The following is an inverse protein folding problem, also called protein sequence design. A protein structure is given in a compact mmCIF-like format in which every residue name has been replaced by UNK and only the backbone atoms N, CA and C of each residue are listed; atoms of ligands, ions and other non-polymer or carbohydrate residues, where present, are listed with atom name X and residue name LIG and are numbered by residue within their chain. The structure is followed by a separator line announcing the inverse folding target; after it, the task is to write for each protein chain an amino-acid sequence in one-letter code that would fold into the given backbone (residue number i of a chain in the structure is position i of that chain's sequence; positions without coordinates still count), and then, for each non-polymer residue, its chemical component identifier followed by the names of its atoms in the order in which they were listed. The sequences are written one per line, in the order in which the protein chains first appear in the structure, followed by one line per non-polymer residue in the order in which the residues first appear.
data_IF_920101108499
#
_entry.id   IF_920101108499
#
_cell.length_a   1.000
_cell.length_b   1.000
_cell.length_c   1.000
_cell.angle_alpha   90.00
_cell.angle_beta   90.00
_cell.angle_gamma   90.00
#
_symmetry.space_group_name_H-M   'P 1'
#
loop_
_entity.id
_entity.type
_entity.pdbx_description
1 polymer ?
#
# COMPACT_ATOMS: atom_id res chain seq x y z
N UNK A 1 18.34 -26.63 12.69
CA UNK A 1 18.78 -25.38 13.31
C UNK A 1 18.36 -24.59 11.02
N UNK A 2 18.39 -25.58 10.21
CA UNK A 2 18.02 -24.77 8.89
C UNK A 2 16.50 -23.80 8.97
N UNK A 3 15.68 -24.10 9.71
CA UNK A 3 14.29 -23.45 9.31
C UNK A 3 14.46 -22.05 10.27
N UNK A 4 15.02 -22.67 11.51
CA UNK A 4 15.08 -20.98 11.98
C UNK A 4 16.00 -19.83 11.03
N UNK A 5 17.22 -20.30 10.98
CA UNK A 5 17.58 -19.27 9.82
C UNK A 5 17.56 -18.80 8.44
N UNK A 6 16.50 -20.03 8.42
CA UNK A 6 15.05 -19.34 7.17
C UNK A 6 14.14 -18.20 7.29
N UNK A 7 13.77 -18.85 8.85
CA UNK A 7 12.47 -17.68 9.15
C UNK A 7 13.10 -16.25 9.37
N UNK A 8 14.49 -16.55 10.29
CA UNK A 8 14.99 -15.28 10.13
C UNK A 8 15.45 -14.18 9.05
N UNK A 9 15.97 -14.83 7.95
CA UNK A 9 16.64 -14.28 6.82
C UNK A 9 14.78 -13.68 5.96
N UNK A 10 13.86 -14.08 5.83
CA UNK A 10 12.37 -14.09 5.55
C UNK A 10 11.91 -12.39 6.51
N UNK A 11 12.20 -12.82 7.82
CA UNK A 11 12.05 -11.87 8.84
C UNK A 11 12.69 -10.33 9.06
N UNK A 12 13.49 -10.90 8.71
CA UNK A 12 14.87 -9.51 8.60
C UNK A 12 14.39 -8.28 7.42
N UNK A 13 14.14 -9.36 6.34
CA UNK A 13 13.42 -8.61 4.80
C UNK A 13 12.38 -7.78 5.13
N UNK A 14 11.52 -8.15 6.08
CA UNK A 14 10.17 -7.71 6.53
C UNK A 14 10.60 -6.69 7.04
N UNK A 15 11.42 -6.58 8.62
CA UNK A 15 11.85 -5.94 9.10
C UNK A 15 12.46 -4.72 8.54
N UNK A 16 13.73 -4.57 7.72
CA UNK A 16 13.94 -3.84 6.73
C UNK A 16 13.43 -3.02 6.27
N UNK A 17 12.41 -3.07 5.85
CA UNK A 17 11.04 -2.73 5.23
C UNK A 17 10.61 -2.04 5.64
N UNK A 18 10.42 -2.57 6.66
CA UNK A 18 9.17 -1.36 8.37
C UNK A 18 10.53 -0.42 8.79
N UNK A 19 11.58 -1.19 8.73
CA UNK A 19 12.17 0.47 9.61
C UNK A 19 12.71 1.36 7.97
N UNK A 20 13.17 1.50 6.76
CA UNK A 20 12.83 1.83 6.16
C UNK A 20 11.82 3.01 5.78
N UNK A 21 10.32 2.31 5.97
CA UNK A 21 9.31 2.64 5.58
C UNK A 21 9.28 4.07 6.86
N UNK A 22 9.45 4.01 8.08
CA UNK A 22 9.60 4.32 9.47
C UNK A 22 10.29 5.67 8.96
N UNK A 23 12.14 5.63 8.55
CA UNK A 23 12.80 6.20 8.45
C UNK A 23 12.25 7.30 7.42
N UNK A 24 11.57 7.10 6.67
CA UNK A 24 11.50 7.64 5.12
C UNK A 24 10.03 9.14 5.65
N UNK A 25 9.05 8.04 7.09
CA UNK A 25 8.38 8.89 7.46
C UNK A 25 8.93 10.02 8.66
N UNK A 26 9.48 9.90 8.98
CA UNK A 26 10.41 10.28 9.80
C UNK A 26 11.21 11.90 9.20
N UNK A 27 11.81 11.69 8.13
CA UNK A 27 12.42 12.58 7.27
C UNK A 27 11.14 13.43 6.42
N UNK A 28 10.19 12.96 6.01
CA UNK A 28 9.31 13.45 5.40
C UNK A 28 8.27 14.71 6.20
N UNK A 29 8.14 13.87 7.56
CA UNK A 29 7.30 14.72 8.64
C UNK A 29 8.75 15.85 9.30
N UNK A 30 9.74 15.77 9.63
CA UNK A 30 10.72 17.01 9.91
C UNK A 30 10.55 17.68 8.63
N UNK A 31 10.82 17.24 7.46
CA UNK A 31 10.87 18.49 5.91
C UNK A 31 9.67 19.04 5.76
N UNK A 32 8.74 18.42 5.92
CA UNK A 32 7.12 19.36 6.53
C UNK A 32 7.43 19.91 7.43
N UNK A 33 7.90 19.98 8.19
CA UNK A 33 8.28 20.82 9.73
C UNK A 33 8.58 22.13 9.52
N UNK A 34 9.76 21.59 8.83
CA UNK A 34 10.93 22.76 8.30
C UNK A 34 10.30 23.58 6.89
N UNK A 35 10.11 22.70 6.09
CA UNK A 35 9.75 23.38 4.81
C UNK A 35 8.37 23.98 4.44
N UNK A 36 7.16 22.84 5.05
CA UNK A 36 5.62 23.22 4.55
C UNK A 36 5.18 23.80 5.73
N UNK A 37 5.55 24.25 6.95
CA UNK A 37 4.87 25.23 7.98
C UNK A 37 3.71 24.38 8.29
N UNK A 38 2.60 24.46 9.70
CA UNK A 38 1.61 23.67 9.98
C UNK A 38 0.53 23.41 8.95
N UNK A 39 -0.02 24.04 7.86
CA UNK A 39 -0.77 24.15 7.02
C UNK A 39 -0.36 22.81 6.26
N UNK A 40 0.87 22.75 5.81
CA UNK A 40 1.35 21.11 4.65
C UNK A 40 1.86 19.80 5.62
N UNK A 41 1.82 20.15 7.28
CA UNK A 41 1.77 18.74 7.87
C UNK A 41 0.26 18.51 8.23
N UNK A 42 -0.70 19.45 8.57
CA UNK A 42 -2.14 19.04 8.19
C UNK A 42 -2.46 18.18 7.21
N UNK A 43 -2.41 19.06 5.89
CA UNK A 43 -2.30 18.29 4.80
C UNK A 43 -1.92 16.62 4.71
N UNK A 44 -0.78 16.68 4.70
CA UNK A 44 -0.29 15.21 4.54
C UNK A 44 -0.92 14.64 5.48
N UNK A 45 -1.16 14.83 6.80
CA UNK A 45 -1.73 13.94 7.69
C UNK A 45 -3.21 13.35 7.43
N UNK A 46 -3.99 14.43 6.84
CA UNK A 46 -5.10 14.10 5.83
C UNK A 46 -4.82 12.94 4.85
N UNK A 47 -4.02 13.44 3.87
CA UNK A 47 -3.85 12.23 3.01
C UNK A 47 -3.37 11.21 3.19
N UNK A 48 -2.50 11.35 4.65
CA UNK A 48 -1.68 9.84 4.72
C UNK A 48 -3.27 9.13 5.41
N UNK A 49 -4.25 9.44 5.80
CA UNK A 49 -5.62 8.38 6.35
C UNK A 49 -6.47 8.41 5.34
N UNK A 50 -6.19 9.55 4.13
CA UNK A 50 -7.61 8.85 3.06
C UNK A 50 -6.86 7.72 2.35
N UNK A 51 -5.05 7.74 2.18
CA UNK A 51 -4.69 7.36 1.37
C UNK A 51 -4.62 5.61 2.14
N UNK A 52 -4.14 5.59 3.37
CA UNK A 52 -4.50 4.50 3.99
C UNK A 52 -5.80 3.57 3.98
N UNK A 53 -6.84 4.24 3.83
CA UNK A 53 -8.10 3.73 3.77
C UNK A 53 -8.39 3.14 2.75
N UNK A 54 -8.07 4.00 1.63
CA UNK A 54 -7.88 2.94 0.15
C UNK A 54 -6.96 1.58 0.13
N UNK A 55 -6.28 2.15 0.93
CA UNK A 55 -5.32 0.54 0.64
C UNK A 55 -5.50 -0.65 1.56
N UNK A 56 -6.55 -0.14 3.01
CA UNK A 56 -6.88 -1.21 3.79
C UNK A 56 -7.70 -2.51 2.89
N UNK A 57 -8.69 -2.32 2.16
CA UNK A 57 -8.76 -3.26 1.11
C UNK A 57 -8.22 -3.98 0.74
N UNK A 58 -7.45 -3.23 0.06
CA UNK A 58 -6.05 -4.25 -1.06
C UNK A 58 -5.30 -5.28 0.12
N UNK A 59 -5.67 -4.60 1.27
CA UNK A 59 -4.26 -5.59 2.14
C UNK A 59 -4.94 -6.58 3.00
N UNK A 60 -6.29 -5.99 2.39
CA UNK A 60 -7.57 -7.24 2.63
C UNK A 60 -7.69 -8.62 2.00
N UNK A 61 -7.66 -8.15 0.87
CA UNK A 61 -7.38 -9.31 0.02
C UNK A 61 -6.09 -9.97 -0.13
N UNK A 62 -5.14 -9.21 -0.33
CA UNK A 62 -4.04 -9.68 -0.14
C UNK A 62 -3.52 -11.00 1.16
N UNK A 63 -3.88 -10.28 2.17
CA UNK A 63 -4.22 -11.52 3.43
C UNK A 63 -4.58 -12.42 3.57
N UNK A 64 -5.66 -12.50 2.69
CA UNK A 64 -6.63 -13.54 2.15
C UNK A 64 -5.31 -14.59 0.99
N UNK A 65 -5.35 -13.85 0.63
CA UNK A 65 -4.96 -14.43 -1.14
C UNK A 65 -3.45 -15.07 -0.51
N UNK A 66 -2.66 -14.71 0.66
CA UNK A 66 -1.19 -15.47 1.30
C UNK A 66 -1.43 -16.94 1.56
N UNK A 67 -2.41 -17.21 2.49
CA UNK A 67 -2.71 -18.92 3.11
C UNK A 67 -3.07 -19.64 1.91
N UNK A 68 -3.78 -19.41 1.05
CA UNK A 68 -4.51 -20.09 -0.41
C UNK A 68 -3.23 -20.05 -1.20
N UNK A 69 -2.66 -19.35 -1.60
CA UNK A 69 -1.42 -19.39 -2.30
C UNK A 69 -0.38 -20.17 -1.37
N UNK A 70 0.14 -20.36 -0.28
CA UNK A 70 1.43 -20.71 0.49
C UNK A 70 0.83 -22.74 0.72
N UNK A 71 -0.62 -22.36 0.93
CA UNK A 71 -1.08 -24.00 1.08
C UNK A 71 -1.22 -24.69 -0.19
N UNK A 72 -1.55 -24.29 -1.30
CA UNK A 72 -1.98 -24.84 -2.30
C UNK A 72 0.21 -24.88 -3.68
N UNK A 73 0.57 -23.64 -3.14
CA UNK A 73 1.71 -24.23 -3.94
C UNK A 73 2.96 -25.55 -2.87
N UNK A 74 2.69 -25.50 -1.65
CA UNK A 74 2.77 -26.39 -1.10
C UNK A 74 2.41 -28.24 -1.19
N UNK A 75 1.36 -28.20 -1.77
CA UNK A 75 0.45 -29.35 -2.30
C UNK A 75 0.81 -29.36 -3.80
N UNK A 76 1.66 -28.68 -4.07
CA UNK A 76 1.83 -28.91 -5.85
C UNK A 76 0.85 -28.32 -6.84
N UNK A 77 -0.45 -27.95 -6.03
CA UNK A 77 -1.38 -27.86 -6.95
C UNK A 77 -1.13 -26.36 -7.67
N UNK A 78 -0.08 -26.14 -9.02
CA UNK A 78 0.02 -24.37 -9.36
C UNK A 78 -0.99 -24.10 -10.08
N UNK A 79 -2.02 -25.14 -10.43
CA UNK A 79 -3.42 -24.49 -11.18
C UNK A 79 -4.51 -23.64 -10.49
N UNK A 80 -4.10 -24.07 -9.03
CA UNK A 80 -5.12 -23.16 -8.48
C UNK A 80 -4.20 -21.87 -7.51
N UNK A 81 -3.13 -21.87 -7.50
CA UNK A 81 -2.33 -20.67 -7.07
C UNK A 81 -2.18 -19.66 -8.18
N UNK A 82 -2.46 -20.20 -9.72
CA UNK A 82 -2.67 -19.38 -10.59
C UNK A 82 -3.87 -18.88 -10.65
N UNK A 83 -4.97 -19.57 -10.30
CA UNK A 83 -6.44 -18.57 -10.31
C UNK A 83 -6.68 -18.32 -9.21
N UNK A 84 -5.57 -18.45 -7.82
CA UNK A 84 -5.98 -17.50 -7.03
C UNK A 84 -5.41 -15.89 -6.91
N UNK A 85 -4.12 -16.37 -7.52
CA UNK A 85 -3.36 -15.15 -8.17
C UNK A 85 -4.34 -13.85 -8.99
N UNK A 86 -4.72 -14.85 -9.95
CA UNK A 86 -5.46 -13.66 -10.67
C UNK A 86 -6.91 -13.17 -10.69
N UNK A 87 -7.30 -13.99 -9.57
CA UNK A 87 -8.85 -13.48 -9.12
C UNK A 87 -8.63 -12.23 -8.64
N UNK A 88 -7.46 -12.51 -7.32
CA UNK A 88 -6.56 -11.04 -6.52
C UNK A 88 -6.20 -10.15 -7.36
N UNK A 89 -5.46 -10.70 -7.69
CA UNK A 89 -4.87 -9.24 -8.99
C UNK A 89 -6.39 -8.55 -9.58
N UNK A 90 -7.60 -9.45 -10.36
CA UNK A 90 -8.50 -8.75 -11.04
C UNK A 90 -8.98 -7.53 -9.77
N UNK A 91 -9.47 -8.36 -8.38
CA UNK A 91 -10.05 -8.09 -7.89
C UNK A 91 -9.36 -6.45 -6.83
N UNK A 92 -8.40 -6.25 -6.61
CA UNK A 92 -7.11 -5.54 -5.89
C UNK A 92 -7.45 -4.23 -7.08
N UNK A 93 -7.13 -4.57 -8.47
CA UNK A 93 -7.09 -3.97 -9.09
C UNK A 93 -8.52 -2.93 -9.59
N UNK A 94 -9.85 -3.48 -9.17
CA UNK A 94 -11.17 -3.21 -9.74
C UNK A 94 -11.47 -2.22 -8.24
N UNK A 95 -10.80 -2.72 -7.10
CA UNK A 95 -10.98 -2.12 -5.92
C UNK A 95 -9.97 -0.61 -5.90
N UNK A 96 -8.69 -0.64 -6.18
CA UNK A 96 -8.02 0.44 -6.57
C UNK A 96 -8.38 1.34 -7.65
N UNK A 97 -8.56 0.69 -8.58
CA UNK A 97 -9.53 1.96 -9.63
C UNK A 97 -10.89 2.92 -9.71
N UNK A 98 -11.53 1.83 -8.77
CA UNK A 98 -12.83 2.25 -7.81
C UNK A 98 -12.83 3.41 -6.86
N UNK A 99 -11.87 3.19 -6.17
CA UNK A 99 -11.30 4.13 -4.82
C UNK A 99 -10.76 5.19 -5.57
N UNK A 100 -9.51 5.22 -6.17
CA UNK A 100 -8.86 5.96 -7.37
C UNK A 100 -10.25 7.22 -7.77
N UNK A 101 -10.84 6.29 -8.67
CA UNK A 101 -12.00 7.39 -9.25
C UNK A 101 -12.97 8.05 -8.36
N UNK A 102 -13.41 7.27 -7.15
CA UNK A 102 -14.12 8.25 -6.14
C UNK A 102 -13.48 9.41 -5.50
N UNK A 103 -11.77 9.22 -5.15
CA UNK A 103 -10.73 10.05 -5.15
C UNK A 103 -10.63 11.18 -6.07
N UNK A 104 -10.83 10.67 -6.87
CA UNK A 104 -10.30 12.13 -8.32
C UNK A 104 -11.09 13.09 -8.70
N UNK A 105 -12.49 12.44 -8.35
CA UNK A 105 -14.08 13.20 -8.67
C UNK A 105 -14.65 13.93 -7.60
N UNK A 106 -13.91 13.54 -6.25
CA UNK A 106 -14.52 14.32 -5.40
C UNK A 106 -13.22 14.98 -4.22
N UNK A 107 -12.35 15.54 -4.55
CA UNK A 107 -11.01 15.33 -3.94
C UNK A 107 -11.66 16.26 -2.72
N UNK A 108 -12.66 17.55 -3.21
CA UNK A 108 -13.07 18.63 -2.10
C UNK A 108 -13.59 18.03 -1.04
N UNK A 109 -14.57 17.09 -1.26
CA UNK A 109 -15.39 16.35 -0.18
C UNK A 109 -14.83 15.38 0.51
N UNK A 110 -14.28 14.77 0.15
CA UNK A 110 -13.16 14.00 0.75
C UNK A 110 -12.45 14.87 1.97
N UNK A 111 -11.83 15.95 1.89
CA UNK A 111 -10.75 16.70 2.40
C UNK A 111 -11.73 17.15 3.44
N UNK A 112 -12.78 18.05 3.17
CA UNK A 112 -13.82 18.70 3.72
C UNK A 112 -14.48 17.59 4.42
N UNK A 113 -14.09 16.63 4.86
CA UNK A 113 -14.71 15.54 5.74
C UNK A 113 -13.86 15.59 7.26
N UNK A 114 -12.46 16.33 7.30
CA UNK A 114 -11.62 16.72 7.90
C UNK A 114 -11.46 17.88 8.29
N UNK A 115 -11.62 19.26 7.82
CA UNK A 115 -11.60 20.27 7.94
C UNK A 115 -12.99 21.49 7.37
N UNK A 116 -12.68 22.50 7.85
CA UNK A 116 -13.29 23.50 7.25
C UNK A 116 -12.54 24.38 6.85
N UNK A 117 -11.50 24.38 6.96
CA UNK A 117 -10.63 25.41 6.30
C UNK A 117 -10.24 25.57 5.44
N UNK A 118 -11.04 26.40 4.62
CA UNK A 118 -10.83 26.73 2.83
C UNK A 118 -9.12 26.90 2.19
N UNK A 119 -8.85 27.02 3.08
CA UNK A 119 -7.37 27.21 2.21
C UNK A 119 -6.47 25.75 1.89
N UNK A 120 -6.58 24.82 3.22
CA UNK A 120 -6.37 23.45 3.55
C UNK A 120 -7.22 22.96 2.33
N UNK A 121 -8.36 23.11 2.30
CA UNK A 121 -9.15 22.21 1.27
C UNK A 121 -8.77 22.38 -0.16
N UNK A 122 -8.30 23.60 -0.43
CA UNK A 122 -7.86 23.78 -1.88
C UNK A 122 -6.77 23.44 -2.13
N UNK A 123 -5.50 23.61 -0.45
CA UNK A 123 -4.00 23.18 -1.32
C UNK A 123 -4.11 22.03 -1.21
N UNK A 124 -5.33 21.06 -0.12
CA UNK A 124 -5.41 19.39 -0.39
C UNK A 124 -5.55 19.12 -1.45
N UNK A 125 -6.80 19.75 -1.87
CA UNK A 125 -7.37 18.85 -2.99
C UNK A 125 -6.80 18.90 -4.31
N UNK A 126 -5.97 19.61 -4.62
CA UNK A 126 -4.42 19.84 -5.50
C UNK A 126 -4.10 18.77 -5.18
N UNK A 127 -3.17 18.44 -4.07
CA UNK A 127 -2.11 17.66 -3.31
C UNK A 127 -2.64 15.91 -3.71
N UNK A 128 -3.63 16.02 -3.37
CA UNK A 128 -4.32 14.55 -3.70
C UNK A 128 -4.94 13.98 -4.83
N UNK A 129 -5.21 15.11 -5.66
CA UNK A 129 -5.13 14.21 -6.96
C UNK A 129 -3.63 13.68 -7.64
N UNK A 130 -2.50 14.64 -7.34
CA UNK A 130 -1.34 14.08 -7.48
C UNK A 130 -1.30 13.20 -7.01
N UNK A 131 -1.04 12.31 -5.78
CA UNK A 131 -1.09 11.80 -4.67
C UNK A 131 -1.46 10.48 -5.05
N UNK A 132 -2.69 10.73 -5.73
CA UNK A 132 -3.56 9.63 -5.85
C UNK A 132 -3.79 9.28 -7.23
N UNK A 133 -3.39 10.27 -8.07
CA UNK A 133 -2.79 9.72 -9.41
C UNK A 133 -1.80 8.14 -9.97
N UNK A 134 -1.30 7.84 -9.08
CA UNK A 134 -0.20 6.77 -8.40
C UNK A 134 -0.84 5.32 -8.04
N UNK A 135 -1.93 5.93 -7.54
CA UNK A 135 -2.81 4.36 -6.86
C UNK A 135 -3.10 3.31 -7.51
N UNK A 136 -3.87 3.67 -8.56
CA UNK A 136 -4.02 2.06 -9.68
C UNK A 136 -3.02 1.27 -10.05
N UNK A 137 -1.32 1.92 -9.97
CA UNK A 137 0.01 1.52 -10.21
C UNK A 137 0.25 0.33 -9.17
N UNK A 138 -0.15 0.93 -8.00
CA UNK A 138 0.35 0.08 -6.32
C UNK A 138 -0.41 -0.91 -6.36
N UNK A 139 -1.84 -1.10 -6.96
CA UNK A 139 -2.50 -2.00 -6.79
C UNK A 139 -1.51 -3.45 -7.59
N UNK A 140 -1.03 -3.39 -8.48
CA UNK A 140 -0.68 -4.43 -9.28
C UNK A 140 1.01 -5.10 -7.90
N UNK A 141 1.44 -4.00 -7.50
CA UNK A 141 2.80 -4.00 -6.55
C UNK A 141 2.67 -4.70 -5.49
N UNK A 142 1.25 -3.79 -4.79
CA UNK A 142 1.50 -4.58 -3.48
C UNK A 142 0.84 -6.25 -3.62
N UNK A 143 0.28 -6.50 -4.87
CA UNK A 143 -0.39 -7.99 -5.26
C UNK A 143 0.93 -8.88 -5.29
N UNK A 144 1.95 -8.35 -6.52
CA UNK A 144 2.98 -9.32 -6.98
C UNK A 144 4.32 -9.08 -5.45
N UNK A 145 4.27 -7.78 -4.82
CA UNK A 145 5.17 -8.15 -3.35
C UNK A 145 4.61 -9.21 -2.38
N UNK A 146 3.37 -9.53 -2.53
CA UNK A 146 2.38 -10.53 -1.56
C UNK A 146 2.97 -11.88 -2.20
N UNK A 147 2.76 -12.36 -3.59
CA UNK A 147 2.64 -13.45 -4.31
C UNK A 147 4.28 -13.91 -3.78
N UNK A 148 5.23 -12.73 -4.34
CA UNK A 148 6.72 -13.55 -3.84
C UNK A 148 6.84 -13.65 -2.48
N UNK A 149 6.67 -12.86 -1.12
CA UNK A 149 6.75 -13.51 0.07
C UNK A 149 5.97 -14.46 -0.07
N UNK A 150 4.61 -15.22 -0.48
CA UNK A 150 4.61 -16.41 -0.29
C UNK A 150 4.53 -17.64 -0.41
N UNK A 151 5.91 -17.64 -1.67
CA UNK A 151 6.40 -18.52 -2.41
C UNK A 151 7.72 -18.80 -1.51
N UNK A 152 7.93 -17.89 -0.59
CA UNK A 152 9.35 -17.65 -0.16
C UNK A 152 10.36 -17.44 -0.75
N UNK A 153 10.42 -16.60 -1.92
CA UNK A 153 11.02 -16.16 -3.19
C UNK A 153 11.51 -14.64 -2.24
N UNK A 154 12.36 -14.60 -1.23
CA UNK A 154 12.42 -13.07 -0.78
C UNK A 154 13.05 -11.85 -1.96
N UNK A 155 14.43 -12.39 -2.58
CA UNK A 155 14.99 -11.96 -3.34
C UNK A 155 14.21 -11.36 -4.64
N UNK A 156 13.13 -11.48 -4.95
CA UNK A 156 12.02 -10.59 -6.39
C UNK A 156 11.20 -10.09 -5.24
N UNK A 157 10.76 -10.33 -4.30
CA UNK A 157 9.93 -9.76 -3.45
C UNK A 157 10.82 -8.27 -2.71
N UNK A 158 12.00 -8.25 -2.82
CA UNK A 158 12.63 -7.35 -2.49
C UNK A 158 12.44 -5.98 -3.33
N UNK A 159 12.96 -6.50 -4.56
CA UNK A 159 13.41 -6.39 -5.87
C UNK A 159 11.78 -5.29 -6.26
N UNK A 160 10.86 -5.81 -5.67
CA UNK A 160 9.16 -5.51 -6.34
C UNK A 160 8.54 -4.14 -5.41
N UNK A 161 9.64 -4.33 -4.27
CA UNK A 161 8.91 -3.98 -2.99
C UNK A 161 9.39 -1.95 -3.06
#
# INVERSE_FOLDING_TARGET
MHIITEIFTVGFASFARMITGSIVAIIVNNSLRVFGGDIALIIVGILHRVTMFLFMPLFGVVQGMQPIVGFNYGAKKLDRVKEAIKLSLLTTTVIATFGWLIAELFPFAIIGVFTRDAEIIEKGSTIMRIVISVIPLIGIQIVGAALFQSLGKAVPSLILA
#
